data_IF_419426267107
#
_entry.id   IF_419426267107
#
_cell.length_a   1.000
_cell.length_b   1.000
_cell.length_c   1.000
_cell.angle_alpha   90.00
_cell.angle_beta   90.00
_cell.angle_gamma   90.00
#
_symmetry.space_group_name_H-M   'P 1'
#
loop_
_entity.id
_entity.type
_entity.pdbx_description
1 polymer ?
#
# COMPACT_ATOMS: atom_id res chain seq x y z
N UNK A 1 -19.04 38.88 -13.88
CA UNK A 1 -17.46 38.71 -14.04
C UNK A 1 -17.24 37.19 -13.46
N UNK A 2 -18.66 36.59 -14.66
CA UNK A 2 -18.97 34.93 -13.89
C UNK A 2 -17.69 34.13 -14.96
N UNK A 3 -16.77 33.84 -13.92
CA UNK A 3 -15.15 32.40 -14.47
C UNK A 3 -15.50 31.45 -14.66
N UNK A 4 -16.67 31.34 -15.73
CA UNK A 4 -17.00 29.60 -15.56
C UNK A 4 -17.38 29.74 -17.37
N UNK A 5 -16.75 29.31 -18.32
CA UNK A 5 -16.91 29.21 -19.52
C UNK A 5 -17.40 27.83 -19.90
N UNK A 6 -18.16 27.56 -20.27
CA UNK A 6 -18.62 25.76 -21.03
C UNK A 6 -16.84 25.45 -21.44
N UNK A 7 -16.71 24.49 -20.78
CA UNK A 7 -15.48 23.66 -21.41
C UNK A 7 -13.99 24.15 -20.69
N UNK A 8 -14.25 24.87 -19.18
CA UNK A 8 -13.16 24.62 -18.86
C UNK A 8 -12.42 23.44 -18.29
N UNK A 9 -11.30 23.29 -18.32
CA UNK A 9 -10.78 22.02 -17.76
C UNK A 9 -10.53 21.79 -15.43
N UNK A 10 -10.89 23.05 -15.03
CA UNK A 10 -11.00 22.89 -13.90
C UNK A 10 -12.28 23.16 -13.55
N UNK A 11 -13.35 22.89 -14.05
CA UNK A 11 -14.47 22.50 -13.85
C UNK A 11 -15.24 21.18 -14.34
N UNK A 12 -14.42 20.23 -15.33
CA UNK A 12 -14.55 18.70 -15.79
C UNK A 12 -13.89 18.17 -15.01
N UNK A 13 -13.97 17.17 -14.50
CA UNK A 13 -13.88 16.31 -13.14
C UNK A 13 -13.13 15.29 -14.26
N UNK A 14 -12.15 15.17 -15.15
CA UNK A 14 -11.24 15.07 -16.13
C UNK A 14 -10.10 14.65 -15.47
N UNK A 15 -9.98 13.26 -15.75
CA UNK A 15 -8.84 12.63 -15.15
C UNK A 15 -7.70 12.97 -16.56
N UNK A 16 -7.03 14.13 -15.87
CA UNK A 16 -5.42 14.22 -16.92
C UNK A 16 -4.62 12.70 -16.98
N UNK A 17 -4.07 11.96 -17.27
CA UNK A 17 -3.25 10.88 -16.49
C UNK A 17 -3.89 9.41 -17.41
N UNK A 18 -3.54 8.34 -17.27
CA UNK A 18 -3.89 6.90 -16.94
C UNK A 18 -4.44 6.57 -15.90
N UNK A 19 -5.73 6.25 -15.91
CA UNK A 19 -7.05 5.76 -15.01
C UNK A 19 -6.24 4.59 -13.91
N UNK A 20 -5.59 4.15 -14.82
CA UNK A 20 -5.02 3.10 -14.07
C UNK A 20 -3.58 2.33 -13.95
N UNK A 21 -2.38 2.10 -13.17
CA UNK A 21 -1.14 1.46 -13.03
C UNK A 21 -0.55 0.91 -14.14
N UNK A 22 0.36 0.68 -14.65
CA UNK A 22 0.61 -1.00 -14.91
C UNK A 22 0.28 -2.13 -14.19
N UNK A 23 0.47 -2.88 -14.78
CA UNK A 23 0.24 -4.24 -14.22
C UNK A 23 1.25 -4.96 -13.75
N UNK A 24 0.97 -5.71 -12.69
CA UNK A 24 1.77 -6.76 -11.95
C UNK A 24 2.28 -7.21 -12.86
N UNK A 25 3.32 -7.76 -12.32
CA UNK A 25 4.83 -8.69 -13.61
C UNK A 25 4.19 -9.99 -12.67
N UNK A 26 3.86 -11.57 -13.62
CA UNK A 26 3.64 -12.28 -13.06
C UNK A 26 4.15 -12.53 -11.70
N UNK A 27 5.35 -13.02 -11.15
CA UNK A 27 5.75 -12.85 -10.02
C UNK A 27 5.27 -12.01 -8.89
N UNK A 28 5.23 -10.70 -9.19
CA UNK A 28 4.73 -9.63 -8.20
C UNK A 28 3.16 -10.14 -7.99
N UNK A 29 2.56 -10.08 -8.18
CA UNK A 29 1.06 -11.05 -8.53
C UNK A 29 1.38 -12.27 -7.17
N UNK A 30 1.92 -13.20 -7.76
CA UNK A 30 2.28 -14.19 -6.80
C UNK A 30 2.47 -13.87 -5.23
N UNK A 31 3.76 -13.09 -5.25
CA UNK A 31 3.78 -12.43 -4.19
C UNK A 31 2.95 -11.74 -2.98
N UNK A 32 1.91 -11.19 -4.43
CA UNK A 32 0.68 -10.16 -3.16
C UNK A 32 -0.31 -11.78 -2.94
N UNK A 33 -0.78 -12.69 -3.62
CA UNK A 33 -1.52 -13.48 -3.91
C UNK A 33 -1.10 -15.01 -2.65
N UNK A 34 0.20 -14.61 -2.49
CA UNK A 34 0.56 -16.16 -1.36
C UNK A 34 1.15 -15.85 -0.67
N UNK A 35 1.82 -14.82 -0.74
CA UNK A 35 3.28 -14.44 0.48
C UNK A 35 2.41 -13.34 1.30
N UNK A 36 1.94 -12.34 0.46
CA UNK A 36 1.13 -11.27 1.48
C UNK A 36 0.48 -11.35 2.32
N UNK A 37 -0.68 -12.75 2.65
CA UNK A 37 -1.69 -13.41 3.21
C UNK A 37 -0.64 -13.84 4.80
N UNK A 38 0.41 -14.68 4.28
CA UNK A 38 1.15 -15.52 5.02
C UNK A 38 1.97 -14.42 6.17
N UNK A 39 2.31 -13.31 5.71
CA UNK A 39 3.05 -12.03 6.39
C UNK A 39 2.30 -11.36 6.97
N UNK A 40 0.74 -11.22 6.91
CA UNK A 40 -0.31 -10.27 7.52
C UNK A 40 -0.70 -10.01 9.19
N UNK A 41 -0.76 -9.11 9.62
CA UNK A 41 -0.81 -8.80 11.51
C UNK A 41 -2.00 -8.89 11.20
N UNK A 42 -2.47 -8.87 12.75
CA UNK A 42 -3.95 -8.83 12.86
C UNK A 42 -4.18 -7.38 12.73
N UNK A 43 -5.62 -7.43 12.32
CA UNK A 43 -6.43 -6.23 11.92
C UNK A 43 -6.97 -5.19 13.28
N UNK A 44 -7.18 -6.11 14.39
CA UNK A 44 -7.51 -5.44 15.37
C UNK A 44 -6.57 -6.42 16.71
N UNK A 45 -6.64 -5.44 17.81
CA UNK A 45 -6.21 -5.52 18.56
C UNK A 45 -4.93 -5.34 19.02
N UNK A 46 -3.66 -5.71 19.94
CA UNK A 46 -2.17 -5.59 20.40
C UNK A 46 -1.80 -5.96 19.19
N UNK A 47 -0.37 -5.79 18.88
CA UNK A 47 0.42 -6.12 18.19
C UNK A 47 1.70 -6.53 19.30
N UNK A 48 1.92 -7.65 19.23
CA UNK A 48 2.30 -8.69 20.66
C UNK A 48 3.60 -9.40 20.00
N UNK A 49 4.97 -9.09 20.62
CA UNK A 49 5.86 -10.58 20.11
C UNK A 49 5.49 -12.09 19.91
N UNK A 50 4.91 -12.16 20.99
CA UNK A 50 4.09 -13.05 21.32
C UNK A 50 2.61 -13.99 20.29
N UNK A 51 2.21 -12.94 19.88
CA UNK A 51 0.91 -12.91 18.84
C UNK A 51 1.56 -12.96 18.39
N UNK A 52 2.86 -12.76 17.25
CA UNK A 52 3.34 -12.48 15.83
C UNK A 52 4.13 -14.32 16.05
N UNK A 53 5.40 -13.83 16.88
CA UNK A 53 6.31 -15.32 16.82
C UNK A 53 6.32 -15.94 17.66
N UNK A 54 5.41 -16.36 18.49
CA UNK A 54 4.74 -17.28 19.54
C UNK A 54 6.18 -17.09 20.98
N UNK A 55 6.48 -16.10 20.90
CA UNK A 55 7.67 -16.33 22.19
C UNK A 55 8.00 -14.54 22.18
N UNK A 56 8.24 -13.93 23.23
CA UNK A 56 8.83 -12.61 23.68
C UNK A 56 10.52 -12.43 23.31
N UNK A 57 10.01 -11.55 22.25
CA UNK A 57 11.25 -11.07 21.59
C UNK A 57 11.04 -8.68 21.44
N UNK A 58 12.20 -8.24 21.17
CA UNK A 58 12.41 -7.45 20.60
C UNK A 58 11.27 -6.77 19.60
N UNK A 59 10.81 -5.83 18.89
CA UNK A 59 10.29 -5.74 18.07
C UNK A 59 10.88 -4.31 17.23
N UNK A 60 10.95 -4.63 16.16
CA UNK A 60 11.33 -2.61 15.30
C UNK A 60 10.14 -2.42 14.55
N UNK A 61 10.02 -1.00 14.51
CA UNK A 61 8.51 -0.52 13.83
C UNK A 61 9.52 0.15 12.47
N UNK A 62 9.30 0.21 11.22
CA UNK A 62 9.47 1.00 10.42
C UNK A 62 8.55 1.64 9.32
N UNK A 63 8.39 2.86 9.46
CA UNK A 63 7.47 3.72 8.83
C UNK A 63 8.26 4.62 7.23
N UNK A 64 7.51 3.83 6.45
CA UNK A 64 8.08 4.40 5.06
C UNK A 64 9.19 3.50 4.37
N UNK A 65 9.32 2.65 4.78
CA UNK A 65 10.53 1.56 4.29
C UNK A 65 10.50 0.92 3.06
N UNK A 66 9.73 1.62 1.96
CA UNK A 66 9.81 1.58 1.08
C UNK A 66 9.87 0.20 0.45
N UNK A 67 11.00 -0.21 -0.44
CA UNK A 67 11.03 -1.39 -0.93
C UNK A 67 11.73 -2.69 -0.27
N UNK A 68 11.92 -2.34 0.96
CA UNK A 68 12.49 -3.22 2.15
C UNK A 68 13.74 -3.07 2.59
N UNK A 69 14.68 -3.22 1.26
CA UNK A 69 15.80 -3.42 0.78
C UNK A 69 16.90 -3.08 2.27
N UNK A 70 16.45 -2.46 3.62
CA UNK A 70 17.19 -1.50 4.77
C UNK A 70 16.62 -2.88 5.61
N UNK A 71 16.31 -3.36 5.56
CA UNK A 71 15.18 -4.83 6.71
C UNK A 71 16.52 -5.64 6.50
N UNK A 72 17.34 -5.57 7.06
CA UNK A 72 18.68 -6.72 7.24
C UNK A 72 19.12 -6.60 8.82
#
# INVERSE_FOLDING_TARGET
MTAHKSGDPTTLNRLYGRQSGHKLRPGQQQLVDDLLPALTVPETGPITAEGLFGYDRPLHFEIGFGGGEHMA
#
